data_IF_181191722726
#
_entry.id   IF_181191722726
#
_cell.length_a   1.000
_cell.length_b   1.000
_cell.length_c   1.000
_cell.angle_alpha   90.00
_cell.angle_beta   90.00
_cell.angle_gamma   90.00
#
_symmetry.space_group_name_H-M   'P 1'
#
loop_
_entity.id
_entity.type
_entity.pdbx_description
1 polymer ?
#
# COMPACT_ATOMS: atom_id res chain seq x y z
N UNK A 1 -20.02 1.65 15.19
CA UNK A 1 -20.31 2.63 13.88
C UNK A 1 -20.81 2.79 12.41
N UNK A 2 -20.99 1.36 12.19
CA UNK A 2 -21.57 0.78 10.82
C UNK A 2 -22.95 1.18 10.48
N UNK A 3 -23.45 2.21 10.26
CA UNK A 3 -24.81 2.92 10.03
C UNK A 3 -24.54 3.03 8.74
N UNK A 4 -25.64 2.70 7.68
CA UNK A 4 -25.92 2.58 6.28
C UNK A 4 -24.67 3.00 5.54
N UNK A 5 -23.10 1.56 5.73
CA UNK A 5 -22.64 2.05 4.73
C UNK A 5 -22.03 2.56 3.49
N UNK A 6 -23.58 1.89 3.06
CA UNK A 6 -23.46 2.24 1.30
C UNK A 6 -23.68 3.65 1.39
N UNK A 7 -23.76 4.47 2.26
CA UNK A 7 -24.19 5.65 2.16
C UNK A 7 -22.94 6.71 2.85
N UNK A 8 -22.44 6.00 3.86
CA UNK A 8 -21.60 7.33 4.88
C UNK A 8 -19.89 6.69 4.32
N UNK A 9 -19.04 8.00 5.24
CA UNK A 9 -17.88 7.46 5.57
C UNK A 9 -17.72 6.85 6.81
N UNK A 10 -16.95 5.96 6.63
CA UNK A 10 -16.78 5.71 8.75
C UNK A 10 -15.38 5.17 9.21
N UNK A 11 -15.10 6.04 9.98
CA UNK A 11 -13.90 6.34 10.77
C UNK A 11 -13.54 4.75 11.47
N UNK A 12 -12.48 4.38 11.47
CA UNK A 12 -12.78 3.45 12.06
C UNK A 12 -10.97 3.20 13.29
N UNK A 13 -10.74 2.36 14.09
CA UNK A 13 -9.63 1.84 14.19
C UNK A 13 -9.02 0.85 13.13
N UNK A 14 -7.64 0.71 12.88
CA UNK A 14 -6.90 -0.05 12.19
C UNK A 14 -6.04 -1.22 12.87
N UNK A 15 -5.52 -2.23 12.57
CA UNK A 15 -4.49 -2.87 13.32
C UNK A 15 -3.27 -3.09 12.26
N UNK A 16 -3.34 -2.42 10.92
CA UNK A 16 -1.78 -2.40 10.32
C UNK A 16 -1.07 -1.53 10.88
N UNK A 17 -1.45 -0.02 11.09
CA UNK A 17 -0.09 0.70 11.81
C UNK A 17 0.94 -0.01 12.47
N UNK A 18 -0.30 -0.46 13.27
CA UNK A 18 0.73 -1.44 14.70
C UNK A 18 1.33 -2.78 13.85
N UNK A 19 0.65 -3.71 12.92
CA UNK A 19 1.44 -4.44 12.27
C UNK A 19 3.00 -4.45 11.41
N UNK A 20 3.06 -2.57 11.35
CA UNK A 20 3.85 -2.33 10.42
C UNK A 20 5.63 -2.48 11.63
N UNK A 21 5.34 -2.34 12.94
CA UNK A 21 6.14 -2.34 13.81
C UNK A 21 6.75 -3.66 13.90
N UNK A 22 6.49 -4.69 13.74
CA UNK A 22 6.37 -6.20 14.02
C UNK A 22 7.39 -6.80 12.84
N UNK A 23 7.20 -6.29 11.81
CA UNK A 23 7.89 -6.69 10.36
C UNK A 23 8.94 -5.66 10.28
N UNK A 24 9.07 -3.64 10.76
CA UNK A 24 10.13 -2.77 10.30
C UNK A 24 10.12 -2.56 11.88
N UNK A 25 10.70 -3.44 12.75
CA UNK A 25 10.96 -2.64 13.83
C UNK A 25 11.56 -1.47 14.34
N UNK A 26 12.13 -0.81 13.57
CA UNK A 26 12.66 0.47 13.36
C UNK A 26 11.86 1.37 12.69
N UNK A 27 10.59 1.54 12.56
CA UNK A 27 9.34 2.40 12.20
C UNK A 27 8.57 2.06 13.67
N UNK A 28 8.94 1.19 14.98
CA UNK A 28 8.07 1.29 16.07
C UNK A 28 8.11 2.89 16.80
N UNK A 29 6.73 2.88 16.92
CA UNK A 29 6.28 4.12 17.54
C UNK A 29 6.63 5.45 16.72
N UNK A 30 6.93 5.67 15.29
CA UNK A 30 7.22 6.49 14.46
C UNK A 30 5.46 6.40 13.59
N UNK A 31 4.92 5.37 13.19
CA UNK A 31 3.71 5.32 12.75
C UNK A 31 2.19 4.79 12.77
N UNK A 32 1.44 5.54 12.80
CA UNK A 32 0.23 5.20 13.14
C UNK A 32 -1.18 5.83 12.20
N UNK A 33 -1.93 5.36 12.19
CA UNK A 33 -3.04 5.57 11.49
C UNK A 33 -4.31 4.82 11.89
N UNK A 34 -5.35 5.20 10.97
CA UNK A 34 -6.69 4.85 11.13
C UNK A 34 -7.10 4.72 9.73
N UNK A 35 -8.56 3.77 10.29
CA UNK A 35 -9.22 3.03 8.40
C UNK A 35 -10.31 4.11 8.58
N UNK A 36 -10.65 4.15 6.89
CA UNK A 36 -11.51 4.70 6.60
C UNK A 36 -12.63 4.14 5.86
N UNK A 37 -13.48 3.61 5.62
CA UNK A 37 -15.09 2.67 5.24
C UNK A 37 -15.60 3.39 4.45
N UNK A 38 -15.55 3.02 2.78
CA UNK A 38 -16.26 4.15 2.36
C UNK A 38 -16.94 2.88 1.15
N UNK A 39 -18.35 3.28 1.25
CA UNK A 39 -19.51 2.67 0.04
C UNK A 39 -18.66 2.78 -1.50
N UNK A 40 -17.40 1.23 -1.23
CA UNK A 40 -16.84 0.89 -2.49
C UNK A 40 -16.63 -0.84 -2.03
N UNK A 41 -17.34 -1.57 -2.80
CA UNK A 41 -17.55 -3.04 -2.90
C UNK A 41 -16.53 -3.70 -2.44
N UNK A 42 -15.00 -3.30 -2.97
CA UNK A 42 -13.90 -4.16 -2.80
C UNK A 42 -12.95 -2.74 -3.45
N UNK A 43 -11.11 -3.34 -3.10
CA UNK A 43 -10.30 -3.23 -3.54
C UNK A 43 -10.29 -1.80 -2.11
N UNK A 44 -9.12 -1.53 -1.97
CA UNK A 44 -8.48 -0.72 -0.54
C UNK A 44 -7.38 0.32 -1.44
N UNK A 45 -7.21 1.45 -0.52
CA UNK A 45 -6.36 2.59 -0.70
C UNK A 45 -5.28 2.76 0.53
N UNK A 46 -4.44 2.93 0.31
CA UNK A 46 -3.57 3.25 1.00
C UNK A 46 -2.67 4.88 0.85
N UNK A 47 -3.52 5.57 1.45
CA UNK A 47 -2.94 6.63 1.60
C UNK A 47 -1.46 7.01 2.61
N UNK A 48 -0.49 7.28 2.21
CA UNK A 48 0.78 7.42 3.12
C UNK A 48 1.50 8.11 3.14
N UNK A 49 1.61 9.37 4.08
CA UNK A 49 2.48 10.69 4.49
C UNK A 49 3.24 10.16 5.36
N UNK A 50 4.79 10.50 5.13
CA UNK A 50 6.10 10.33 5.37
C UNK A 50 7.11 11.25 5.50
N UNK A 51 7.78 11.43 6.56
CA UNK A 51 9.08 12.64 6.70
C UNK A 51 10.18 11.60 6.58
N UNK A 52 11.11 12.19 5.53
CA UNK A 52 12.24 10.87 5.59
C UNK A 52 13.73 12.00 5.91
N UNK A 53 14.85 11.14 6.35
CA UNK A 53 15.77 11.64 7.07
C UNK A 53 16.47 12.45 5.24
N UNK A 54 16.05 11.58 4.54
CA UNK A 54 16.81 11.99 3.06
C UNK A 54 16.33 13.39 2.57
N UNK A 55 16.95 14.64 2.23
CA UNK A 55 16.15 15.32 1.83
C UNK A 55 16.58 15.40 0.04
N UNK A 56 15.96 16.58 -0.47
CA UNK A 56 16.04 17.02 -1.81
C UNK A 56 15.37 15.73 -2.97
N UNK A 57 14.64 15.60 -1.99
CA UNK A 57 13.64 14.38 -2.85
C UNK A 57 12.41 15.36 -4.00
N UNK A 58 12.29 14.64 -4.75
CA UNK A 58 11.08 14.91 -6.15
C UNK A 58 10.12 13.71 -6.53
N UNK A 59 8.97 14.22 -6.85
CA UNK A 59 7.84 13.65 -7.19
C UNK A 59 8.75 12.06 -8.16
N UNK A 60 9.13 12.61 -8.69
CA UNK A 60 9.74 12.00 -9.85
C UNK A 60 11.34 10.60 -9.58
N UNK A 61 11.55 11.18 -9.09
CA UNK A 61 12.96 10.43 -7.78
C UNK A 61 12.10 9.84 -7.62
N UNK A 62 10.74 9.85 -6.39
CA UNK A 62 10.21 8.83 -5.84
C UNK A 62 9.98 7.86 -6.49
N UNK A 63 9.45 7.85 -7.66
CA UNK A 63 8.45 7.38 -8.53
C UNK A 63 9.15 6.15 -8.92
N UNK A 64 10.68 6.87 -9.77
CA UNK A 64 11.52 6.10 -10.34
C UNK A 64 12.53 5.18 -9.12
N UNK A 65 12.07 4.89 -8.38
CA UNK A 65 12.59 4.22 -7.27
C UNK A 65 11.66 3.01 -7.02
N UNK A 66 10.45 3.46 -6.74
CA UNK A 66 9.35 2.52 -6.64
C UNK A 66 9.47 1.83 -7.99
N UNK A 67 9.12 2.38 -9.27
CA UNK A 67 9.27 1.58 -10.57
C UNK A 67 10.39 0.49 -10.46
N UNK A 68 11.41 0.69 -9.94
CA UNK A 68 12.90 0.21 -10.40
C UNK A 68 12.26 -1.13 -9.28
N UNK A 69 12.38 -0.61 -8.20
CA UNK A 69 11.71 -1.71 -7.09
C UNK A 69 10.48 -2.95 -7.65
N UNK A 70 9.75 -2.44 -8.45
CA UNK A 70 8.33 -3.07 -9.05
C UNK A 70 8.50 -3.81 -10.44
N UNK A 71 10.10 -3.08 -11.03
CA UNK A 71 10.59 -4.25 -12.23
C UNK A 71 11.74 -5.02 -11.44
N UNK A 72 12.18 -4.92 -10.13
CA UNK A 72 13.14 -5.57 -9.83
C UNK A 72 13.05 -6.37 -8.62
N UNK A 73 13.44 -6.40 -7.03
CA UNK A 73 13.00 -7.17 -6.41
C UNK A 73 12.14 -6.91 -5.85
N UNK A 74 10.78 -6.38 -5.87
CA UNK A 74 9.69 -6.47 -5.92
C UNK A 74 9.02 -6.86 -6.79
N UNK A 75 9.08 -7.26 -7.77
CA UNK A 75 8.80 -8.06 -9.02
C UNK A 75 7.22 -9.13 -8.46
N UNK A 76 6.00 -8.46 -9.01
CA UNK A 76 4.96 -9.53 -8.52
C UNK A 76 4.59 -9.75 -7.14
N UNK A 77 5.14 -8.59 -6.26
CA UNK A 77 4.47 -8.09 -5.42
C UNK A 77 4.14 -6.72 -5.28
N UNK A 78 5.36 -5.84 -5.41
CA UNK A 78 4.96 -4.57 -5.81
C UNK A 78 4.72 -3.99 -7.64
N UNK A 79 3.45 -3.27 -7.18
CA UNK A 79 3.35 -2.21 -8.77
C UNK A 79 3.26 -1.09 -8.81
N UNK A 80 3.22 -0.51 -10.24
CA UNK A 80 3.44 0.82 -10.13
C UNK A 80 2.93 1.08 -11.24
N UNK A 81 1.98 2.09 -11.22
CA UNK A 81 1.09 2.66 -12.53
C UNK A 81 1.00 4.36 -12.65
N UNK A 82 1.15 4.97 -14.07
CA UNK A 82 1.10 6.43 -14.35
C UNK A 82 -0.74 6.40 -15.19
N UNK A 83 -1.26 5.32 -14.99
CA UNK A 83 -2.50 5.40 -15.73
C UNK A 83 -3.68 6.21 -14.27
N UNK A 84 -5.13 6.68 -15.11
CA UNK A 84 -5.62 7.24 -14.23
C UNK A 84 -6.94 6.23 -14.58
N UNK A 85 -6.66 5.44 -13.18
CA UNK A 85 -7.72 4.30 -12.85
C UNK A 85 -8.00 4.08 -11.66
N UNK A 86 -9.01 3.76 -10.97
CA UNK A 86 -9.75 3.76 -9.85
C UNK A 86 -10.32 2.41 -9.07
N UNK A 87 -10.15 2.67 -8.50
CA UNK A 87 -10.55 1.20 -6.89
C UNK A 87 -10.52 -0.08 -7.85
N UNK A 88 -11.98 -0.32 -8.55
CA UNK A 88 -12.18 -1.89 -9.47
C UNK A 88 -11.55 -2.10 -10.25
N UNK A 89 -10.98 -0.87 -11.11
CA UNK A 89 -9.59 -1.48 -11.69
C UNK A 89 -8.49 -2.24 -11.39
N UNK A 90 -8.48 -2.95 -10.04
CA UNK A 90 -6.86 -3.35 -9.70
C UNK A 90 -8.04 -4.60 -8.54
N UNK A 91 -9.41 -4.56 -9.15
CA UNK A 91 -9.83 -6.18 -8.69
C UNK A 91 -9.26 -7.09 -9.48
N UNK A 92 -8.92 -8.19 -8.57
CA UNK A 92 -8.55 -9.05 -8.75
C UNK A 92 -6.49 -9.58 -8.77
N UNK A 93 -6.26 -8.25 -8.66
CA UNK A 93 -4.92 -7.83 -9.19
C UNK A 93 -3.61 -8.39 -7.82
N UNK A 94 -3.38 -9.36 -8.33
CA UNK A 94 -2.18 -10.52 -7.41
C UNK A 94 -1.47 -9.62 -6.48
N UNK A 95 -0.92 -8.18 -7.00
CA UNK A 95 0.00 -7.75 -6.13
C UNK A 95 -0.46 -6.67 -4.86
N UNK A 96 0.55 -7.13 -3.71
CA UNK A 96 0.10 -6.89 -2.50
C UNK A 96 -0.25 -5.05 -2.47
N UNK A 97 0.81 -4.46 -3.34
CA UNK A 97 0.92 -2.83 -3.28
C UNK A 97 0.92 -2.53 -4.96
N UNK A 98 -0.11 -1.57 -5.73
CA UNK A 98 0.13 -0.84 -6.93
C UNK A 98 0.45 0.56 -6.70
N UNK A 99 1.39 1.42 -6.70
CA UNK A 99 1.80 2.73 -6.04
C UNK A 99 1.10 3.52 -7.94
N UNK A 100 0.15 4.42 -7.29
CA UNK A 100 -0.08 5.68 -7.92
C UNK A 100 0.47 6.55 -8.39
N UNK A 101 1.47 6.51 -9.61
CA UNK A 101 2.90 7.38 -9.48
C UNK A 101 2.13 8.86 -9.76
N UNK A 102 0.60 9.00 -10.45
CA UNK A 102 0.24 10.27 -10.66
C UNK A 102 -0.20 11.07 -9.66
N UNK A 103 -0.79 10.57 -8.26
CA UNK A 103 -0.83 10.92 -6.84
C UNK A 103 0.19 10.82 -5.88
N UNK A 104 1.64 11.04 -6.21
CA UNK A 104 2.94 11.46 -5.65
C UNK A 104 3.07 12.31 -5.46
N UNK A 105 3.21 13.27 -4.14
CA UNK A 105 3.70 14.55 -3.99
C UNK A 105 4.48 14.67 -2.95
N UNK A 106 5.42 15.62 -3.17
CA UNK A 106 6.93 15.76 -2.59
C UNK A 106 6.49 17.56 -2.07
N UNK A 107 6.65 17.29 -0.46
CA UNK A 107 6.13 18.72 0.20
C UNK A 107 7.78 19.19 0.84
N UNK A 108 7.73 20.41 0.36
CA UNK A 108 9.63 20.47 0.85
C UNK A 108 10.62 19.63 0.49
N UNK A 109 11.32 19.43 0.81
CA UNK A 109 12.19 18.58 0.28
C UNK A 109 11.88 16.90 1.10
N UNK A 110 11.42 16.70 1.96
CA UNK A 110 11.35 15.48 2.76
C UNK A 110 9.73 15.13 3.27
N UNK A 111 9.36 15.95 3.06
CA UNK A 111 7.71 14.81 3.38
C UNK A 111 6.91 14.41 1.84
N UNK A 112 6.69 12.92 1.73
CA UNK A 112 6.24 12.75 0.81
C UNK A 112 5.23 11.67 1.28
N UNK A 113 3.91 12.15 0.52
CA UNK A 113 2.41 11.66 0.46
C UNK A 113 2.48 10.82 -1.22
N UNK A 114 2.13 9.39 -0.66
CA UNK A 114 2.23 8.66 -1.36
C UNK A 114 0.85 7.66 -1.79
N UNK A 115 -0.21 7.67 -2.70
CA UNK A 115 -1.23 6.52 -2.64
C UNK A 115 -0.54 5.42 -3.65
N UNK A 116 -1.41 4.25 -2.74
CA UNK A 116 -1.42 3.06 -3.23
C UNK A 116 -2.21 2.07 -3.20
N UNK A 117 -2.81 1.35 -4.66
CA UNK A 117 -3.90 0.60 -4.24
C UNK A 117 -3.36 -0.81 -3.91
N UNK A 118 -4.75 -1.72 -3.68
CA UNK A 118 -4.51 -3.17 -3.36
C UNK A 118 -6.09 -3.85 -3.32
N UNK A 119 -5.95 -5.11 -3.94
CA UNK A 119 -7.22 -5.65 -3.86
C UNK A 119 -6.88 -6.78 -2.25
N UNK A 120 -7.91 -6.12 -1.07
CA UNK A 120 -7.81 -6.48 0.13
C UNK A 120 -7.76 -8.08 0.34
N UNK A 121 -8.46 -8.68 -1.03
CA UNK A 121 -9.18 -10.05 -0.67
C UNK A 121 -8.20 -10.81 -0.91
N UNK A 122 -7.92 -10.05 -2.39
CA UNK A 122 -7.16 -11.30 -3.73
C UNK A 122 -5.80 -11.22 -3.32
N UNK A 123 -4.66 -10.10 -3.22
CA UNK A 123 -3.44 -9.82 -3.00
C UNK A 123 -3.59 -10.55 -1.57
N UNK A 124 -3.71 -10.80 -0.45
CA UNK A 124 -3.51 -11.05 0.26
C UNK A 124 -3.75 -12.85 0.64
N UNK A 125 -4.52 -13.11 0.13
CA UNK A 125 -5.00 -14.52 -0.30
C UNK A 125 -3.42 -15.45 -1.38
N UNK A 126 -3.17 -14.00 -2.63
CA UNK A 126 -2.22 -15.16 -3.48
C UNK A 126 -0.49 -15.23 -2.17
N UNK A 127 -0.57 -14.26 -1.60
CA UNK A 127 0.31 -14.28 -0.49
C UNK A 127 0.60 -15.55 0.59
N UNK A 128 -0.98 -16.17 0.80
CA UNK A 128 -0.89 -17.50 1.37
C UNK A 128 -0.14 -18.18 0.49
N UNK A 129 -0.73 -18.09 -1.00
CA UNK A 129 -0.27 -19.18 -1.86
C UNK A 129 1.21 -19.27 -1.42
N UNK A 130 1.56 -18.21 -1.95
CA UNK A 130 2.80 -18.19 -1.69
C UNK A 130 4.19 -18.50 -0.47
N UNK A 131 3.58 -18.02 0.36
CA UNK A 131 3.94 -18.49 1.69
C UNK A 131 3.88 -20.14 1.37
N UNK A 132 2.94 -21.02 1.12
CA UNK A 132 2.87 -22.09 1.43
C UNK A 132 3.71 -22.70 0.38
N UNK A 133 4.16 -22.14 -0.65
CA UNK A 133 4.96 -22.53 -1.65
C UNK A 133 6.29 -22.11 -1.22
N UNK A 134 6.61 -21.28 -0.56
CA UNK A 134 7.97 -21.22 0.16
C UNK A 134 8.09 -22.31 1.49
N UNK A 135 7.29 -22.40 1.94
CA UNK A 135 7.27 -23.50 2.79
C UNK A 135 7.69 -24.71 2.23
N UNK A 136 6.87 -25.22 0.75
CA UNK A 136 7.39 -26.20 0.74
C UNK A 136 8.92 -26.35 -0.12
N UNK A 137 9.36 -25.47 -0.32
CA UNK A 137 10.37 -25.20 -0.91
C UNK A 137 11.65 -25.29 -0.13
N UNK A 138 11.16 -25.40 1.18
CA UNK A 138 12.48 -25.46 2.14
C UNK A 138 11.95 -26.93 3.27
N UNK A 139 11.44 -27.53 2.30
CA UNK A 139 11.43 -29.16 2.77
C UNK A 139 10.62 -29.44 4.09
N UNK A 140 9.91 -28.78 4.55
CA UNK A 140 9.04 -28.71 5.42
C UNK A 140 7.21 -29.08 5.01
#
# INVERSE_FOLDING_TARGET
RARAAAMNIIPTTTGAAKAISLVIPALKDKMDGLALRVPTATVSLVDLVIDTEKKGLTAEGVNAAFKAAADGPMKGILGYTEEKLVSLDFRGDARSSIVDGLSTLVLGEDMVKILSWYDNEWGYSCRVGDLIDFIASKGL
#
